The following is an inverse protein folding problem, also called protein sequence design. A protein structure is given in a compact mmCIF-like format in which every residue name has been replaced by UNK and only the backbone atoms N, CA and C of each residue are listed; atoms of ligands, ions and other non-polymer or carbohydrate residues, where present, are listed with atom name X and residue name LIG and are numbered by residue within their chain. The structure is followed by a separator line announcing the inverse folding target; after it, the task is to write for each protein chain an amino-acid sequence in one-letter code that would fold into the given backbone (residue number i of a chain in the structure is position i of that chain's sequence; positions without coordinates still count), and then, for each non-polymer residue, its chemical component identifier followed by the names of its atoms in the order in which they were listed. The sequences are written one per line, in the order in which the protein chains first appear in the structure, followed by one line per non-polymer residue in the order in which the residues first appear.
data_IF_487171553622
#
_entry.id   IF_487171553622
#
_cell.length_a   1.000
_cell.length_b   1.000
_cell.length_c   1.000
_cell.angle_alpha   90.00
_cell.angle_beta   90.00
_cell.angle_gamma   90.00
#
_symmetry.space_group_name_H-M   'P 1'
#
loop_
_entity.id
_entity.type
_entity.pdbx_description
1 polymer ?
#
# COMPACT_ATOMS: atom_id res chain seq x y z
N UNK A 1 15.65 2.20 -19.21
CA UNK A 1 16.47 2.94 -18.05
C UNK A 1 15.80 1.95 -16.61
N UNK A 2 16.47 1.29 -15.65
CA UNK A 2 15.93 0.80 -14.99
C UNK A 2 16.05 2.05 -13.68
N UNK A 3 14.98 2.19 -12.45
CA UNK A 3 14.77 3.14 -12.02
C UNK A 3 15.14 2.44 -10.54
N UNK A 4 16.74 3.18 -9.93
CA UNK A 4 17.14 2.91 -8.22
C UNK A 4 15.87 3.04 -6.94
N UNK A 5 15.07 2.11 -7.32
CA UNK A 5 14.14 2.52 -5.79
C UNK A 5 14.76 2.47 -4.47
N UNK A 6 15.26 3.66 -3.59
CA UNK A 6 15.68 3.98 -2.27
C UNK A 6 13.96 4.68 -1.66
N UNK A 7 14.57 4.45 -0.03
CA UNK A 7 13.70 4.57 0.97
C UNK A 7 13.32 3.63 1.74
N UNK A 8 11.90 3.70 2.36
CA UNK A 8 11.58 3.26 3.66
C UNK A 8 10.21 1.89 2.45
N UNK A 9 10.31 1.04 2.18
CA UNK A 9 9.33 -0.06 1.60
C UNK A 9 8.15 -0.51 2.07
N UNK A 10 7.14 -0.34 2.13
CA UNK A 10 6.30 -0.95 2.96
C UNK A 10 5.34 -2.41 2.36
N UNK A 11 5.20 -3.57 3.15
CA UNK A 11 4.60 -4.29 2.47
C UNK A 11 3.02 -4.21 2.73
N UNK A 12 2.09 -4.05 1.46
CA UNK A 12 0.74 -3.28 1.70
C UNK A 12 -0.27 -5.12 1.81
N UNK A 13 -0.46 -5.18 3.01
CA UNK A 13 -1.50 -6.24 3.04
C UNK A 13 -2.92 -6.04 2.11
N UNK A 14 -3.40 -7.08 1.75
CA UNK A 14 -4.86 -6.80 0.58
C UNK A 14 -6.15 -7.33 1.40
N UNK A 15 -6.19 -5.79 1.98
CA UNK A 15 -7.94 -6.60 2.70
C UNK A 15 -8.75 -7.06 1.81
N UNK A 16 -9.60 -7.93 2.29
CA UNK A 16 -10.50 -8.40 2.17
C UNK A 16 -11.67 -8.50 2.96
N UNK A 17 -12.89 -8.32 2.42
CA UNK A 17 -14.64 -7.68 3.51
C UNK A 17 -14.69 -9.68 3.87
N UNK A 18 -15.90 -9.55 4.59
CA UNK A 18 -16.66 -11.00 5.04
C UNK A 18 -16.72 -11.70 4.06
N UNK A 19 -17.10 -11.23 2.57
CA UNK A 19 -17.29 -12.44 1.96
C UNK A 19 -16.46 -12.70 0.75
N UNK A 20 -14.77 -12.77 1.55
CA UNK A 20 -13.49 -12.96 0.53
C UNK A 20 -13.23 -12.13 -0.28
N UNK A 21 -14.06 -10.71 -0.93
CA UNK A 21 -13.92 -9.91 -1.70
C UNK A 21 -12.86 -8.42 -1.48
N UNK A 22 -11.88 -8.15 -2.54
CA UNK A 22 -11.46 -7.09 -1.98
C UNK A 22 -11.51 -5.87 -1.59
N UNK A 23 -11.66 -5.76 -0.11
CA UNK A 23 -12.05 -4.30 0.50
C UNK A 23 -11.45 -2.82 -0.46
N UNK A 24 -11.68 -2.36 -1.62
CA UNK A 24 -10.69 -1.32 -2.13
C UNK A 24 -10.91 -0.09 -1.04
N UNK A 25 -11.57 0.13 -0.46
CA UNK A 25 -11.84 1.38 0.55
C UNK A 25 -10.88 1.36 1.19
N UNK A 26 -10.62 0.58 2.18
CA UNK A 26 -9.59 -0.47 3.34
C UNK A 26 -8.31 -0.29 2.38
N UNK A 27 -8.13 -0.73 1.40
CA UNK A 27 -6.89 -0.88 0.52
C UNK A 27 -6.88 0.92 0.28
N UNK A 28 -7.35 1.38 -0.18
CA UNK A 28 -7.32 3.04 -0.58
C UNK A 28 -6.63 4.02 0.58
N UNK A 29 -7.58 3.41 1.81
CA UNK A 29 -7.30 4.22 3.44
C UNK A 29 -5.38 3.95 3.57
N UNK A 30 -5.05 2.63 3.73
CA UNK A 30 -3.80 1.71 3.67
C UNK A 30 -2.80 2.63 2.92
N UNK A 31 -3.21 2.92 1.70
CA UNK A 31 -1.95 3.36 0.62
C UNK A 31 -1.77 4.81 1.00
N UNK A 32 -3.48 5.85 1.33
CA UNK A 32 -2.87 7.04 1.62
C UNK A 32 -2.11 7.06 2.79
N UNK A 33 -2.39 5.96 4.14
CA UNK A 33 -1.81 6.12 5.15
C UNK A 33 -0.28 5.77 4.95
N UNK A 34 -0.04 5.04 4.08
CA UNK A 34 1.75 4.95 3.89
C UNK A 34 2.47 5.93 2.99
N UNK A 35 1.75 7.06 2.47
CA UNK A 35 2.13 8.40 1.36
C UNK A 35 2.18 9.34 2.45
N UNK A 36 1.16 9.30 3.53
CA UNK A 36 1.15 10.81 4.94
C UNK A 36 2.05 10.55 5.55
N UNK A 37 2.55 8.74 5.62
CA UNK A 37 3.34 8.61 6.85
C UNK A 37 5.20 9.14 6.00
N UNK A 38 5.19 9.22 4.96
CA UNK A 38 6.45 9.94 3.90
C UNK A 38 7.06 8.14 3.67
N UNK A 39 6.06 7.10 3.24
CA UNK A 39 6.67 6.28 2.52
C UNK A 39 7.33 5.93 1.40
N UNK A 40 8.45 5.48 1.25
CA UNK A 40 9.04 5.66 -0.52
C UNK A 40 8.61 4.61 -1.18
N UNK A 41 8.20 3.74 -0.83
CA UNK A 41 7.25 2.60 -2.05
C UNK A 41 6.73 1.78 -1.56
N UNK A 42 5.85 1.05 -1.94
CA UNK A 42 4.84 0.14 -2.03
C UNK A 42 4.97 -1.09 -2.48
N UNK A 43 4.84 -2.51 -2.04
CA UNK A 43 4.63 -3.57 -3.29
C UNK A 43 3.83 -4.52 -2.45
#
# INVERSE_FOLDING_TARGET
MSVDLKGVMSALLTPFDSEQKLDKESLRRLVRFNIEQGIDGLY
#
